data_IF_415851650618
#
_entry.id   IF_415851650618
#
_cell.length_a   1.000
_cell.length_b   1.000
_cell.length_c   1.000
_cell.angle_alpha   90.00
_cell.angle_beta   90.00
_cell.angle_gamma   90.00
#
_symmetry.space_group_name_H-M   'P 1'
#
loop_
_entity.id
_entity.type
_entity.pdbx_description
1 polymer ?
#
# COMPACT_ATOMS: atom_id res chain seq x y z
N UNK A 1 -7.17 10.74 -3.16
CA UNK A 1 -6.89 9.52 -4.11
C UNK A 1 -6.36 8.04 -3.58
N UNK A 2 -6.74 7.44 -3.26
CA UNK A 2 -7.56 5.94 -2.99
C UNK A 2 -5.89 5.58 -3.50
N UNK A 3 -5.28 4.09 -2.78
CA UNK A 3 -4.34 3.21 -3.15
C UNK A 3 -4.57 2.44 -4.71
N UNK A 4 -5.92 1.57 -4.44
CA UNK A 4 -6.36 1.30 -6.29
C UNK A 4 -6.51 2.50 -7.45
N UNK A 5 -6.75 3.80 -7.24
CA UNK A 5 -6.48 4.63 -8.30
C UNK A 5 -4.60 4.94 -8.53
N UNK A 6 -4.33 5.20 -7.84
CA UNK A 6 -2.95 5.33 -8.05
C UNK A 6 -2.42 3.97 -9.02
N UNK A 7 -2.50 2.53 -8.19
CA UNK A 7 -2.60 1.77 -9.17
C UNK A 7 -2.81 1.42 -10.58
N UNK A 8 -4.17 1.78 -10.36
CA UNK A 8 -4.70 2.28 -12.35
C UNK A 8 -3.76 3.51 -12.99
N UNK A 9 -3.91 4.16 -12.10
CA UNK A 9 -2.71 5.58 -12.84
C UNK A 9 -1.52 4.45 -13.26
N UNK A 10 -0.51 4.00 -12.48
CA UNK A 10 0.33 3.14 -12.97
C UNK A 10 0.03 2.13 -14.22
N UNK A 11 -0.77 1.69 -13.60
CA UNK A 11 -1.18 -0.02 -14.61
C UNK A 11 -0.91 0.46 -15.99
N UNK A 12 -1.98 2.10 -16.51
CA UNK A 12 -1.87 2.69 -17.98
C UNK A 12 -0.59 3.09 -18.37
N UNK A 13 0.37 3.00 -17.58
CA UNK A 13 1.97 3.52 -17.92
C UNK A 13 2.94 2.16 -18.20
N UNK A 14 2.30 1.21 -18.28
CA UNK A 14 2.49 -0.21 -18.34
C UNK A 14 1.96 -0.66 -19.07
N UNK A 15 3.76 -2.14 -19.56
CA UNK A 15 3.32 -2.96 -21.15
C UNK A 15 2.16 -3.56 -20.77
N UNK A 16 2.08 -3.94 -19.81
CA UNK A 16 0.85 -4.77 -19.59
C UNK A 16 0.03 -4.59 -17.98
N UNK A 17 -1.08 -3.58 -18.56
CA UNK A 17 -1.75 -2.79 -17.40
C UNK A 17 -2.68 -4.43 -16.66
N UNK A 18 -2.95 -5.15 -17.10
CA UNK A 18 -3.91 -6.35 -16.46
C UNK A 18 -3.14 -7.01 -15.69
N UNK A 19 -1.80 -7.37 -16.16
CA UNK A 19 -0.37 -8.38 -15.69
C UNK A 19 -0.34 -7.04 -14.30
N UNK A 20 -0.07 -6.11 -14.39
CA UNK A 20 0.33 -4.94 -13.75
C UNK A 20 -1.03 -5.35 -12.07
N UNK A 21 -1.89 -5.01 -12.66
CA UNK A 21 -3.37 -4.30 -11.83
C UNK A 21 -3.52 -6.49 -11.21
N UNK A 22 -2.95 -7.22 -11.35
CA UNK A 22 -3.06 -8.15 -11.36
C UNK A 22 -2.17 -9.01 -10.23
N UNK A 23 -0.59 -8.27 -10.10
CA UNK A 23 0.31 -8.81 -9.15
C UNK A 23 0.29 -7.58 -7.99
N UNK A 24 -0.36 -6.15 -8.57
CA UNK A 24 -0.99 -5.34 -7.50
C UNK A 24 -1.69 -5.91 -6.42
N UNK A 25 -2.72 -6.93 -6.96
CA UNK A 25 -3.35 -7.50 -5.83
C UNK A 25 -2.75 -8.54 -5.28
N UNK A 26 -2.10 -9.21 -5.88
CA UNK A 26 -1.65 -10.49 -5.28
C UNK A 26 -0.59 -9.57 -4.25
N UNK A 27 0.22 -8.58 -4.05
CA UNK A 27 0.54 -8.04 -3.37
C UNK A 27 -0.09 -7.54 -2.38
N UNK A 28 -0.66 -6.54 -2.29
CA UNK A 28 -1.51 -6.48 -1.44
C UNK A 28 -2.42 -7.71 -0.45
N UNK A 29 -2.63 -8.71 -1.58
CA UNK A 29 -3.15 -9.96 -0.26
C UNK A 29 -1.84 -10.84 0.62
N UNK A 30 -0.61 -10.83 -0.19
CA UNK A 30 0.10 -11.67 0.37
C UNK A 30 0.91 -10.11 2.05
N UNK A 31 1.09 -9.45 1.57
CA UNK A 31 1.27 -8.09 2.60
C UNK A 31 -0.22 -8.20 4.06
N UNK A 32 -1.29 -8.25 3.41
CA UNK A 32 -2.26 -8.69 4.24
C UNK A 32 -1.99 -9.99 5.39
N UNK A 33 -2.03 -10.82 4.61
CA UNK A 33 -1.77 -12.24 5.48
C UNK A 33 -0.28 -12.44 6.16
N UNK A 34 0.56 -11.26 6.04
CA UNK A 34 2.00 -11.44 6.94
C UNK A 34 2.92 -12.42 6.64
N UNK A 35 2.64 -13.24 5.44
CA UNK A 35 3.54 -14.85 5.01
C UNK A 35 5.13 -14.50 4.60
N UNK A 36 5.53 -15.27 4.23
CA UNK A 36 6.60 -14.73 3.52
C UNK A 36 6.54 -14.20 1.96
N UNK A 37 6.68 -12.76 1.91
CA UNK A 37 6.55 -11.55 0.87
C UNK A 37 7.57 -12.14 -0.23
N UNK A 38 8.84 -12.13 0.33
CA UNK A 38 10.02 -12.86 -0.74
C UNK A 38 9.59 -14.15 -1.57
N UNK A 39 8.94 -15.02 -1.02
CA UNK A 39 8.29 -16.42 -1.58
C UNK A 39 7.65 -16.15 -2.33
N UNK A 40 6.54 -15.23 -2.49
CA UNK A 40 5.21 -14.72 -3.58
C UNK A 40 5.98 -14.05 -4.32
N UNK A 41 6.79 -12.95 -3.58
CA UNK A 41 7.81 -12.37 -5.27
C UNK A 41 8.41 -12.96 -6.35
N UNK A 42 8.79 -14.08 -5.50
CA UNK A 42 9.77 -14.99 -6.73
C UNK A 42 8.37 -15.95 -7.33
N UNK A 43 7.62 -15.80 -6.95
CA UNK A 43 6.13 -16.67 -7.82
C UNK A 43 5.30 -15.77 -9.26
N UNK A 44 5.96 -14.30 -8.76
CA UNK A 44 5.26 -13.56 -9.77
C UNK A 44 5.80 -13.22 -11.05
N UNK A 45 7.62 -13.36 -10.83
CA UNK A 45 8.27 -13.33 -11.82
C UNK A 45 8.22 -11.84 -12.28
N UNK A 46 9.49 -11.30 -12.93
CA UNK A 46 10.24 -10.33 -13.20
C UNK A 46 8.51 -8.95 -13.72
N UNK A 47 8.08 -9.65 -14.56
CA UNK A 47 7.14 -9.02 -15.32
C UNK A 47 5.96 -8.33 -14.50
N UNK A 48 5.50 -8.83 -13.78
CA UNK A 48 4.54 -8.22 -12.18
C UNK A 48 5.37 -7.83 -11.12
N UNK A 49 6.73 -8.01 -10.78
CA UNK A 49 7.20 -7.18 -10.13
C UNK A 49 7.04 -6.21 -9.09
N UNK A 50 6.99 -5.04 -10.20
CA UNK A 50 6.49 -3.79 -10.10
C UNK A 50 5.20 -3.60 -9.27
N UNK A 51 4.28 -4.31 -10.37
CA UNK A 51 2.60 -4.08 -9.34
C UNK A 51 2.84 -4.77 -8.34
N UNK A 52 3.54 -6.25 -7.88
CA UNK A 52 3.50 -6.77 -6.61
C UNK A 52 4.06 -5.86 -5.72
N UNK A 53 5.23 -5.20 -5.85
CA UNK A 53 6.04 -4.26 -5.18
C UNK A 53 5.18 -3.13 -4.50
N UNK A 54 4.40 -2.54 -5.35
CA UNK A 54 3.45 -1.66 -5.12
C UNK A 54 2.29 -2.02 -4.19
N UNK A 55 1.47 -3.09 -4.59
CA UNK A 55 0.66 -3.59 -3.93
C UNK A 55 0.79 -3.75 -2.27
N UNK A 56 2.10 -4.42 -2.43
CA UNK A 56 2.28 -4.69 -0.98
C UNK A 56 2.87 -3.35 -0.22
N UNK A 57 3.29 -2.52 -1.38
CA UNK A 57 3.60 -1.12 -0.45
C UNK A 57 2.46 -0.60 0.02
N UNK A 58 1.67 -0.45 -0.64
CA UNK A 58 0.21 0.49 -0.59
C UNK A 58 -0.48 -0.22 0.74
N UNK A 59 -0.41 -1.54 1.22
CA UNK A 59 -1.15 -2.14 2.58
C UNK A 59 -0.63 -1.85 3.54
N UNK A 60 0.84 -1.88 3.46
CA UNK A 60 1.93 -1.45 4.34
C UNK A 60 1.59 -0.24 4.86
N UNK A 61 1.32 0.81 3.94
CA UNK A 61 1.25 2.30 4.31
C UNK A 61 -0.30 2.45 4.85
N UNK A 62 -1.28 1.82 4.37
CA UNK A 62 -2.73 1.75 4.95
C UNK A 62 -2.40 1.39 6.47
N UNK A 63 -1.74 0.40 6.44
CA UNK A 63 -1.78 -0.66 8.44
C UNK A 63 -0.92 0.65 9.10
N UNK A 64 0.08 1.58 8.56
CA UNK A 64 0.85 2.19 9.51
C UNK A 64 -0.07 3.62 9.40
N UNK A 65 -0.55 3.99 9.02
CA UNK A 65 -1.64 4.84 9.14
C UNK A 65 -2.70 4.47 9.65
N UNK A 66 -3.28 3.36 9.82
CA UNK A 66 -4.54 2.95 10.48
C UNK A 66 -3.84 2.59 12.28
N UNK A 67 -2.11 2.27 12.66
CA UNK A 67 -1.86 2.11 13.78
C UNK A 67 -1.36 3.28 14.42
N UNK A 68 -1.39 4.78 13.89
CA UNK A 68 -1.22 5.91 14.15
C UNK A 68 -2.41 6.53 14.97
N UNK A 69 -3.32 6.24 14.46
CA UNK A 69 -5.13 6.35 15.39
C UNK A 69 -5.30 5.74 16.71
N UNK A 70 -4.70 6.10 17.80
CA UNK A 70 -4.40 5.37 19.01
C UNK A 70 -5.29 6.64 19.14
N UNK A 71 -6.07 7.11 20.07
CA UNK A 71 -6.46 8.05 21.24
C UNK A 71 -5.88 8.12 21.67
N UNK A 72 -5.24 9.03 22.05
CA UNK A 72 -4.24 9.59 23.12
C UNK A 72 -2.70 9.32 22.72
N UNK A 73 -2.37 9.12 21.30
CA UNK A 73 -0.95 8.95 21.37
C UNK A 73 -0.71 10.28 21.22
N UNK A 74 1.09 10.79 20.95
CA UNK A 74 1.96 11.90 20.80
C UNK A 74 1.33 12.68 19.72
N UNK A 75 1.19 11.81 18.54
CA UNK A 75 0.28 12.61 16.73
C UNK A 75 -0.69 12.85 17.40
N UNK A 76 -1.62 12.31 17.79
CA UNK A 76 -3.10 13.10 18.52
C UNK A 76 -2.79 14.11 19.13
N UNK A 77 -2.14 14.88 20.16
CA UNK A 77 -1.98 15.75 20.54
C UNK A 77 -1.59 17.17 19.73
N UNK A 78 -0.35 16.62 19.12
CA UNK A 78 0.00 17.52 17.88
C UNK A 78 -1.46 18.45 17.11
N UNK A 79 -2.43 17.71 16.42
CA UNK A 79 -3.42 18.15 16.25
C UNK A 79 -4.74 18.77 17.28
N UNK A 80 -4.41 18.47 18.18
CA UNK A 80 -5.82 19.54 18.89
C UNK A 80 -4.93 20.93 19.53
N UNK A 81 -3.08 21.05 19.29
CA UNK A 81 -3.23 22.32 19.55
C UNK A 81 -2.75 23.28 18.49
N UNK A 82 -2.94 22.39 17.38
CA UNK A 82 -2.93 23.50 16.14
C UNK A 82 -3.73 23.89 15.84
N UNK A 83 -5.30 24.00 16.37
CA UNK A 83 -6.60 24.26 15.95
C UNK A 83 -7.36 25.51 17.04
N UNK A 84 -6.20 25.64 18.08
CA UNK A 84 -6.75 26.58 19.21
C UNK A 84 -5.98 27.59 19.02
N UNK A 85 -5.77 28.54 18.32
CA UNK A 85 -5.12 29.71 18.01
C UNK A 85 -6.26 30.71 17.40
N UNK A 86 -7.71 30.70 17.31
CA UNK A 86 -8.28 31.88 16.78
C UNK A 86 -8.64 32.75 18.19
#
# INVERSE_FOLDING_TARGET
>A
MGPIQIAEARARQSDDPRLYMLAYSAGWNAAADGGDLDGYARKVGLDGEAGFIEGAAAYRTKKATARDFVPGSPAHVQHIRGSRNV
#
